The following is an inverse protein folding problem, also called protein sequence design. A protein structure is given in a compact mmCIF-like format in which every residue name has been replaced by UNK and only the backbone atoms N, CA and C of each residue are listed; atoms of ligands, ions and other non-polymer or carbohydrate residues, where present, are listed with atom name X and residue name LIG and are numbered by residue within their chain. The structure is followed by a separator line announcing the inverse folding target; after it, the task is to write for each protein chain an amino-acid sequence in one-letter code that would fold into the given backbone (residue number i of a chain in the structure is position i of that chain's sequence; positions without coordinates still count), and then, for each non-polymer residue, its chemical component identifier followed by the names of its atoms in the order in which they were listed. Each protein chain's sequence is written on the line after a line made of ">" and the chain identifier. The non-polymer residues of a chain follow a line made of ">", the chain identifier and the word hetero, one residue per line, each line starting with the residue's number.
data_IF_461943667239
#
_entry.id   IF_461943667239
#
_cell.length_a   1.000
_cell.length_b   1.000
_cell.length_c   1.000
_cell.angle_alpha   90.00
_cell.angle_beta   90.00
_cell.angle_gamma   90.00
#
_symmetry.space_group_name_H-M   'P 1'
#
loop_
_entity.id
_entity.type
_entity.pdbx_description
1 polymer ?
#
# COMPACT_ATOMS: atom_id res chain seq x y z
N UNK A 1 -14.01 0.90 -22.00
CA UNK A 1 -13.55 1.89 -21.52
C UNK A 1 -12.33 1.56 -21.13
N UNK A 2 -11.52 1.28 -19.94
CA UNK A 2 -10.35 0.92 -19.35
C UNK A 2 -9.58 0.16 -20.52
N UNK A 3 -10.24 -1.21 -20.73
CA UNK A 3 -9.61 -2.07 -21.96
C UNK A 3 -9.18 -1.31 -23.31
N UNK A 4 -9.49 0.25 -23.49
CA UNK A 4 -9.56 0.75 -24.99
C UNK A 4 -10.06 0.41 -26.09
N UNK A 5 -11.55 -0.57 -26.27
CA UNK A 5 -11.97 -0.67 -27.02
C UNK A 5 -13.43 0.43 -27.40
N UNK A 6 -12.52 1.08 -27.82
CA UNK A 6 -13.29 2.42 -28.63
C UNK A 6 -14.62 1.82 -29.07
N UNK A 7 -14.75 0.95 -30.21
CA UNK A 7 -15.51 0.77 -31.27
C UNK A 7 -16.71 0.45 -29.99
N UNK A 8 -16.32 -0.70 -28.88
CA UNK A 8 -17.57 -1.34 -28.16
C UNK A 8 -18.03 0.21 -27.25
N UNK A 9 -17.39 1.13 -26.75
CA UNK A 9 -18.11 2.76 -26.58
C UNK A 9 -19.58 3.36 -27.31
N UNK A 10 -19.04 2.91 -28.54
CA UNK A 10 -19.48 3.87 -29.78
C UNK A 10 -20.54 3.30 -30.04
N UNK A 11 -20.37 1.77 -30.02
CA UNK A 11 -21.97 0.63 -30.06
C UNK A 11 -22.42 0.90 -28.76
N UNK A 12 -22.09 0.99 -27.95
CA UNK A 12 -23.14 0.66 -26.38
C UNK A 12 -24.15 1.95 -26.53
N UNK A 13 -23.23 3.19 -26.93
CA UNK A 13 -23.92 4.87 -27.32
C UNK A 13 -24.95 4.56 -28.11
N UNK A 14 -24.84 3.91 -29.57
CA UNK A 14 -25.78 3.83 -30.34
C UNK A 14 -27.00 3.27 -30.00
N UNK A 15 -27.05 2.12 -29.45
CA UNK A 15 -28.37 0.82 -28.84
C UNK A 15 -29.14 2.19 -28.07
N UNK A 16 -30.73 1.56 -28.25
CA UNK A 16 -32.10 2.09 -27.84
C UNK A 16 -32.38 1.50 -26.69
N UNK A 17 -32.08 2.11 -25.01
CA UNK A 17 -31.96 3.60 -24.74
C UNK A 17 -30.53 3.56 -24.95
N UNK A 18 -29.92 4.60 -25.47
CA UNK A 18 -28.64 5.54 -25.38
C UNK A 18 -27.79 4.86 -24.32
N UNK A 19 -26.38 3.92 -24.10
CA UNK A 19 -25.96 3.94 -22.76
C UNK A 19 -25.48 5.56 -22.46
N UNK A 20 -26.34 5.85 -21.22
CA UNK A 20 -25.57 7.01 -20.83
C UNK A 20 -23.99 7.63 -20.60
N UNK A 21 -23.40 6.49 -20.74
CA UNK A 21 -22.32 6.97 -19.92
C UNK A 21 -22.32 6.91 -18.42
N UNK A 22 -21.12 7.17 -17.58
CA UNK A 22 -21.33 7.10 -15.85
C UNK A 22 -21.42 8.49 -15.95
N UNK A 23 -22.48 9.02 -14.99
CA UNK A 23 -22.65 10.31 -15.09
C UNK A 23 -22.04 10.96 -13.87
N UNK A 24 -21.00 10.34 -13.25
CA UNK A 24 -20.02 10.45 -12.37
C UNK A 24 -18.90 11.04 -12.93
N UNK A 25 -18.47 10.40 -14.11
CA UNK A 25 -17.36 10.49 -15.35
C UNK A 25 -16.44 9.27 -14.20
N UNK A 26 -16.95 8.28 -14.33
CA UNK A 26 -16.41 6.97 -13.86
C UNK A 26 -15.71 6.10 -15.29
N UNK A 27 -16.59 6.32 -16.41
CA UNK A 27 -16.64 5.87 -17.79
C UNK A 27 -15.18 6.55 -18.19
N UNK A 28 -15.12 8.21 -18.18
CA UNK A 28 -14.14 8.89 -18.86
C UNK A 28 -12.34 8.76 -17.87
N UNK A 29 -12.44 8.74 -16.33
CA UNK A 29 -11.29 8.14 -15.87
C UNK A 29 -10.95 6.87 -15.92
N UNK A 30 -11.57 5.46 -16.31
CA UNK A 30 -11.15 4.30 -17.10
C UNK A 30 -10.49 4.90 -18.23
N UNK A 31 -10.95 5.20 -18.77
CA UNK A 31 -10.64 5.36 -20.18
C UNK A 31 -9.23 6.58 -20.09
N UNK A 32 -8.99 7.70 -19.41
CA UNK A 32 -7.52 7.93 -18.76
C UNK A 32 -6.67 6.71 -18.34
N UNK A 33 -6.99 5.90 -17.89
CA UNK A 33 -6.25 4.96 -16.97
C UNK A 33 -5.50 3.74 -18.20
N UNK A 34 -6.70 3.30 -18.78
CA UNK A 34 -5.76 2.45 -19.88
C UNK A 34 -6.34 2.28 -21.34
N UNK A 35 -7.47 3.45 -21.85
CA UNK A 35 -8.16 3.71 -23.22
C UNK A 35 -7.06 4.83 -23.89
N UNK A 36 -6.61 4.76 -25.57
CA UNK A 36 -6.44 5.63 -25.81
C UNK A 36 -6.31 7.34 -26.30
N UNK A 37 -5.81 8.39 -26.61
CA UNK A 37 -6.38 9.70 -26.93
C UNK A 37 -7.83 9.66 -27.98
N UNK A 38 -7.62 9.03 -28.65
CA UNK A 38 -9.07 8.72 -29.50
C UNK A 38 -10.52 8.43 -28.86
N UNK A 39 -9.89 7.82 -27.86
CA UNK A 39 -11.09 7.33 -26.93
C UNK A 39 -11.71 8.26 -26.15
N UNK A 40 -10.58 8.93 -25.38
CA UNK A 40 -10.68 10.31 -24.64
C UNK A 40 -11.08 11.27 -25.79
N UNK A 41 -11.22 11.46 -26.90
CA UNK A 41 -11.34 12.57 -27.91
C UNK A 41 -13.50 12.60 -27.81
N UNK A 42 -13.78 11.07 -27.75
CA UNK A 42 -15.05 10.79 -28.45
C UNK A 42 -15.99 10.79 -27.08
N UNK A 43 -14.92 10.64 -25.66
CA UNK A 43 -15.90 10.71 -24.73
C UNK A 43 -16.40 11.98 -24.57
N UNK A 44 -14.85 13.32 -24.24
CA UNK A 44 -14.95 14.65 -24.53
C UNK A 44 -16.11 14.87 -25.16
N UNK A 45 -15.95 14.91 -26.53
CA UNK A 45 -17.08 15.18 -27.36
C UNK A 45 -18.69 14.95 -27.05
N UNK A 46 -18.40 13.70 -26.38
CA UNK A 46 -20.11 13.15 -26.09
C UNK A 46 -20.87 13.89 -24.80
N UNK A 47 -19.81 14.99 -24.32
CA UNK A 47 -20.23 15.47 -23.12
C UNK A 47 -19.86 15.02 -21.50
N UNK A 48 -19.03 13.62 -21.69
CA UNK A 48 -18.70 12.71 -20.36
C UNK A 48 -18.25 13.84 -19.54
N UNK A 49 -18.43 13.68 -18.23
CA UNK A 49 -17.91 14.92 -17.01
C UNK A 49 -16.60 14.66 -16.91
N UNK A 50 -16.13 15.60 -16.86
CA UNK A 50 -14.53 15.61 -16.12
C UNK A 50 -14.30 15.10 -14.50
N UNK A 51 -13.81 14.41 -13.71
CA UNK A 51 -13.27 14.74 -12.27
C UNK A 51 -11.97 14.54 -12.26
N UNK A 52 -11.78 15.27 -10.93
CA UNK A 52 -10.42 14.85 -10.45
C UNK A 52 -9.58 13.88 -9.86
N UNK A 53 -10.34 12.55 -10.52
CA UNK A 53 -9.79 11.49 -10.75
C UNK A 53 -8.85 11.00 -12.01
N UNK A 54 -9.41 11.46 -13.19
CA UNK A 54 -9.27 11.30 -14.65
C UNK A 54 -7.49 11.33 -14.45
N UNK A 55 -7.31 12.58 -13.95
CA UNK A 55 -5.50 13.06 -14.37
C UNK A 55 -4.69 12.24 -13.75
N UNK A 56 -5.26 11.55 -11.88
CA UNK A 56 -4.72 11.11 -11.27
C UNK A 56 -4.87 9.33 -12.00
N UNK A 57 -5.50 8.73 -12.79
CA UNK A 57 -5.89 7.47 -12.93
C UNK A 57 -4.94 7.50 -14.29
N UNK A 58 -4.85 8.38 -15.40
CA UNK A 58 -3.84 8.33 -16.19
C UNK A 58 -2.45 8.28 -15.70
N UNK A 59 -2.31 8.98 -14.65
CA UNK A 59 -0.97 9.53 -14.17
C UNK A 59 -0.47 7.89 -13.54
N UNK A 60 -1.54 7.04 -12.95
CA UNK A 60 -1.11 6.34 -12.19
C UNK A 60 -0.56 4.72 -13.16
N UNK A 61 -1.38 4.96 -14.17
CA UNK A 61 -1.17 4.04 -14.93
C UNK A 61 -0.13 4.35 -16.22
N UNK A 62 0.47 5.49 -15.90
CA UNK A 62 1.63 5.79 -16.86
C UNK A 62 1.56 6.40 -18.04
N UNK A 63 0.01 6.85 -18.31
CA UNK A 63 -0.27 7.29 -19.95
C UNK A 63 -0.08 8.24 -19.81
N UNK A 64 1.43 8.89 -20.36
CA UNK A 64 1.28 10.15 -20.68
C UNK A 64 1.07 11.05 -21.79
N UNK A 65 0.23 10.21 -23.05
CA UNK A 65 -0.54 10.89 -23.68
C UNK A 65 -1.62 11.46 -23.55
N UNK A 66 -2.52 10.55 -23.13
CA UNK A 66 -3.55 10.77 -22.23
C UNK A 66 -3.30 12.42 -21.12
N UNK A 67 -2.62 11.97 -20.24
CA UNK A 67 -2.59 13.08 -19.53
C UNK A 67 -2.38 14.24 -20.00
N UNK A 68 -1.50 14.52 -20.57
CA UNK A 68 -1.37 15.52 -21.83
C UNK A 68 -2.80 15.99 -22.76
N UNK A 69 -3.23 14.87 -23.16
CA UNK A 69 -5.00 15.46 -23.68
C UNK A 69 -5.87 16.14 -22.71
N UNK A 70 -5.71 15.63 -21.08
CA UNK A 70 -6.63 16.05 -20.07
C UNK A 70 -6.38 17.23 -19.96
N UNK A 71 -4.63 17.98 -19.88
CA UNK A 71 -4.40 19.06 -19.44
C UNK A 71 -4.48 20.23 -20.85
N UNK A 72 -4.20 19.64 -21.59
CA UNK A 72 -4.08 20.20 -23.01
C UNK A 72 -5.27 20.90 -23.56
N UNK A 73 -6.15 20.26 -23.40
CA UNK A 73 -7.81 19.71 -24.06
C UNK A 73 -8.48 20.06 -23.37
N UNK A 74 -8.82 19.13 -22.45
CA UNK A 74 -10.11 19.25 -21.59
C UNK A 74 -9.14 20.70 -20.25
N UNK A 75 -8.64 21.45 -20.19
CA UNK A 75 -7.82 21.99 -18.86
C UNK A 75 -7.65 21.77 -17.61
N UNK A 76 -8.00 20.05 -17.53
CA UNK A 76 -8.33 19.52 -16.18
C UNK A 76 -7.48 20.11 -15.02
N UNK A 77 -7.80 19.92 -13.87
CA UNK A 77 -6.72 20.63 -12.81
C UNK A 77 -5.61 19.47 -12.49
N UNK A 78 -4.75 20.12 -11.83
CA UNK A 78 -3.30 19.22 -11.59
C UNK A 78 -3.11 19.46 -10.08
N UNK A 79 -2.89 18.50 -9.34
CA UNK A 79 -2.63 18.42 -7.87
C UNK A 79 -1.66 17.57 -7.64
N UNK A 80 -1.29 17.87 -6.84
CA UNK A 80 -0.37 17.24 -5.99
C UNK A 80 -0.69 15.46 -5.64
N UNK A 81 -1.87 15.27 -5.80
CA UNK A 81 -2.27 14.41 -5.91
C UNK A 81 -1.86 13.48 -7.63
N UNK A 82 -1.87 14.15 -8.53
CA UNK A 82 -1.30 13.36 -9.56
C UNK A 82 -0.25 13.04 -9.46
N UNK A 83 0.85 13.89 -9.33
CA UNK A 83 2.24 13.51 -8.71
C UNK A 83 2.63 12.50 -7.78
N UNK A 84 2.06 12.34 -6.94
CA UNK A 84 1.91 10.78 -6.03
C UNK A 84 1.23 9.61 -6.96
N UNK A 85 0.18 9.78 -7.37
CA UNK A 85 -0.30 8.52 -8.17
C UNK A 85 0.74 8.28 -9.79
N UNK A 86 1.72 9.67 -10.21
CA UNK A 86 2.28 9.04 -10.64
C UNK A 86 3.98 8.34 -9.92
N UNK A 87 3.98 8.56 -9.08
CA UNK A 87 5.14 7.61 -8.00
C UNK A 87 4.97 6.73 -7.92
N UNK A 88 3.35 5.98 -7.27
CA UNK A 88 2.84 5.10 -7.00
C UNK A 88 2.76 3.87 -8.00
N UNK A 89 2.96 4.47 -9.36
CA UNK A 89 2.66 3.42 -10.71
C UNK A 89 3.78 3.04 -11.16
N UNK A 90 5.07 3.93 -10.40
CA UNK A 90 6.64 4.13 -10.75
C UNK A 90 6.74 4.37 -12.40
N UNK A 91 6.21 5.94 -12.59
CA UNK A 91 5.92 6.32 -13.81
C UNK A 91 6.97 7.84 -13.84
N UNK A 92 8.66 7.69 -13.82
CA UNK A 92 9.32 8.34 -13.25
C UNK A 92 9.00 9.67 -14.86
N UNK A 93 8.87 9.30 -16.13
CA UNK A 93 8.61 10.25 -16.87
C UNK A 93 7.25 11.05 -17.01
N UNK A 94 6.74 10.32 -15.90
CA UNK A 94 4.84 11.51 -15.99
C UNK A 94 5.25 12.52 -15.30
N UNK A 95 6.68 11.94 -13.73
CA UNK A 95 6.81 13.02 -12.85
C UNK A 95 7.54 14.33 -13.23
N UNK A 96 8.87 13.31 -14.37
CA UNK A 96 9.48 14.85 -15.31
C UNK A 96 8.17 15.69 -15.74
N UNK A 97 7.63 15.55 -16.81
CA UNK A 97 6.72 16.06 -17.42
C UNK A 97 5.90 17.12 -16.53
N UNK A 98 5.38 16.61 -15.86
CA UNK A 98 4.34 17.33 -14.57
C UNK A 98 5.19 18.23 -14.01
N UNK A 99 6.68 18.04 -13.74
CA UNK A 99 7.59 19.06 -13.17
C UNK A 99 7.99 20.01 -13.81
N UNK A 100 8.12 19.81 -15.05
CA UNK A 100 9.40 20.09 -16.41
C UNK A 100 8.26 21.02 -17.38
N UNK A 101 7.56 20.44 -17.82
CA UNK A 101 6.55 21.01 -18.58
C UNK A 101 5.18 21.63 -18.34
N UNK A 102 4.86 21.84 -17.39
CA UNK A 102 3.91 22.15 -17.03
C UNK A 102 3.97 24.10 -16.01
N UNK A 103 3.39 24.96 -16.50
CA UNK A 103 3.95 26.37 -15.92
C UNK A 103 1.84 26.76 -15.30
N UNK A 104 1.73 26.58 -14.20
CA UNK A 104 2.89 26.37 -13.02
C UNK A 104 3.07 24.80 -12.94
N UNK A 105 4.32 24.36 -12.71
CA UNK A 105 4.58 23.04 -12.45
C UNK A 105 3.96 22.47 -11.33
N UNK A 106 3.70 21.19 -11.16
CA UNK A 106 2.53 20.47 -10.44
C UNK A 106 2.96 20.38 -9.42
N UNK A 107 2.36 20.93 -8.29
CA UNK A 107 2.37 20.86 -6.62
C UNK A 107 3.25 19.58 -6.28
N UNK A 108 3.61 19.20 -5.32
CA UNK A 108 4.59 17.85 -4.74
C UNK A 108 4.26 18.25 -3.54
N UNK A 109 4.16 17.04 -2.38
CA UNK A 109 4.01 17.24 -1.07
C UNK A 109 4.98 15.74 -0.46
N UNK A 110 4.88 15.58 0.89
CA UNK A 110 5.54 13.98 1.24
C UNK A 110 5.01 12.80 0.50
N UNK A 111 3.81 13.43 0.18
CA UNK A 111 2.99 11.76 -0.23
C UNK A 111 3.65 11.95 -1.56
N UNK A 112 4.23 12.51 -2.27
CA UNK A 112 5.08 11.99 -3.40
C UNK A 112 5.85 11.11 -3.48
N UNK A 113 6.60 11.21 -2.53
CA UNK A 113 7.68 9.91 -1.61
C UNK A 113 6.89 8.54 -1.16
N UNK A 114 5.80 9.31 -0.54
CA UNK A 114 4.83 8.14 -0.06
C UNK A 114 5.06 7.14 -0.92
N UNK A 115 4.03 7.59 -2.26
CA UNK A 115 3.74 6.56 -3.26
C UNK A 115 5.37 6.10 -3.85
N UNK A 116 6.43 6.68 -4.38
CA UNK A 116 7.66 6.24 -4.69
C UNK A 116 8.25 4.86 -4.16
N UNK A 117 7.97 5.05 -2.27
CA UNK A 117 8.13 4.02 -1.20
C UNK A 117 6.72 2.67 -1.18
N UNK A 118 5.52 2.96 -1.57
CA UNK A 118 5.22 1.76 -1.66
C UNK A 118 5.19 1.44 -3.01
N UNK A 119 5.59 1.72 -4.23
CA UNK A 119 6.50 1.15 -5.77
C UNK A 119 7.51 0.55 -5.39
N UNK A 120 8.01 1.19 -4.61
CA UNK A 120 9.57 0.06 -4.04
C UNK A 120 10.46 0.72 -4.90
N UNK A 121 10.53 2.07 -5.57
CA UNK A 121 10.97 2.92 -6.49
C UNK A 121 12.34 3.81 -5.65
N UNK A 122 13.45 3.80 -5.80
CA UNK A 122 14.92 4.21 -5.60
C UNK A 122 14.71 5.73 -6.53
N UNK A 123 15.17 4.93 -7.42
CA UNK A 123 14.73 5.94 -8.43
C UNK A 123 13.97 7.30 -8.60
N UNK A 124 12.70 6.69 -8.61
CA UNK A 124 11.47 7.94 -8.26
C UNK A 124 12.04 8.59 -7.04
N UNK A 125 12.02 7.96 -5.97
CA UNK A 125 12.83 8.44 -4.81
C UNK A 125 13.74 9.33 -4.58
N UNK A 126 14.27 9.40 -5.74
CA UNK A 126 16.05 9.92 -5.47
C UNK A 126 15.82 11.33 -6.56
N UNK A 127 15.08 10.92 -7.48
CA UNK A 127 14.61 12.49 -8.10
C UNK A 127 14.04 13.24 -7.50
N UNK A 128 12.79 12.40 -6.95
CA UNK A 128 11.69 13.79 -6.15
C UNK A 128 12.58 14.62 -5.14
N UNK A 129 13.89 13.91 -4.53
CA UNK A 129 14.61 14.18 -3.34
C UNK A 129 16.05 15.42 -4.12
N UNK A 130 16.41 15.18 -5.17
CA UNK A 130 16.77 16.15 -5.71
C UNK A 130 16.25 17.38 -6.35
N UNK A 131 15.13 17.14 -6.56
CA UNK A 131 14.29 18.14 -6.86
C UNK A 131 13.30 19.17 -5.72
N UNK A 132 13.70 18.85 -4.89
CA UNK A 132 13.21 19.24 -3.44
C UNK A 132 11.83 18.74 -2.83
N UNK A 133 11.34 17.88 -3.15
CA UNK A 133 10.43 16.83 -2.38
C UNK A 133 10.58 16.56 -1.23
N UNK A 134 9.63 17.19 -0.09
CA UNK A 134 9.59 17.28 1.37
C UNK A 134 9.52 15.28 0.64
N UNK A 135 9.77 14.86 2.40
CA UNK A 135 9.41 13.17 2.79
C UNK A 135 9.24 13.48 4.07
N UNK A 136 8.41 12.24 4.68
CA UNK A 136 8.30 12.53 6.56
C UNK A 136 8.16 10.77 6.19
N UNK A 137 8.17 10.14 7.75
CA UNK A 137 7.87 8.94 7.90
C UNK A 137 6.97 8.56 7.34
N UNK A 138 5.88 8.68 6.80
CA UNK A 138 5.05 7.70 5.91
C UNK A 138 5.86 7.20 5.28
N UNK A 139 6.82 6.84 4.21
CA UNK A 139 7.71 6.84 3.18
C UNK A 139 8.23 5.92 3.67
N UNK A 140 8.86 5.62 4.96
CA UNK A 140 9.66 4.51 5.59
C UNK A 140 8.09 3.37 5.89
N UNK A 141 7.45 4.24 6.48
CA UNK A 141 6.02 2.80 6.73
C UNK A 141 5.12 1.79 5.66
N UNK A 142 4.94 3.14 4.67
CA UNK A 142 4.75 2.27 3.21
C UNK A 142 5.74 1.29 2.67
N UNK A 143 6.81 1.67 2.73
CA UNK A 143 8.14 0.56 1.72
C UNK A 143 8.31 -0.67 3.11
N UNK A 144 7.52 -0.26 4.40
CA UNK A 144 8.04 -1.27 5.38
C UNK A 144 6.41 -2.19 4.99
N UNK A 145 5.62 -1.81 4.79
CA UNK A 145 4.30 -2.09 4.92
C UNK A 145 4.26 -2.92 3.49
N UNK A 146 4.91 -2.66 2.43
CA UNK A 146 4.91 -3.21 1.15
C UNK A 146 5.91 -4.35 0.98
N UNK A 147 6.95 -4.58 2.00
CA UNK A 147 8.14 -5.84 1.90
C UNK A 147 9.61 -4.94 1.14
N UNK A 148 9.76 -3.49 1.04
CA UNK A 148 10.07 -3.11 0.25
C UNK A 148 11.53 -2.77 0.93
N UNK A 149 12.05 -4.00 1.23
CA UNK A 149 13.52 -3.77 1.94
C UNK A 149 14.50 -3.27 1.90
N UNK A 150 14.82 -2.94 0.48
CA UNK A 150 16.12 -2.17 -0.45
C UNK A 150 15.69 -0.73 -0.48
N UNK A 151 14.06 -0.14 -0.67
CA UNK A 151 13.91 1.04 -0.29
C UNK A 151 14.32 1.53 1.21
N UNK A 152 13.74 1.00 2.25
CA UNK A 152 13.73 0.81 3.38
C UNK A 152 15.49 1.83 4.03
N UNK A 153 16.70 0.79 3.61
CA UNK A 153 17.63 1.02 3.89
C UNK A 153 18.24 1.92 2.77
N UNK A 154 17.35 2.35 1.62
CA UNK A 154 18.01 3.88 1.32
C UNK A 154 17.19 5.09 1.87
N UNK A 155 16.01 5.02 2.11
CA UNK A 155 15.69 5.69 2.82
C UNK A 155 16.50 6.16 3.91
N UNK A 156 16.71 5.49 4.84
CA UNK A 156 17.89 5.41 6.64
C UNK A 156 18.96 5.94 5.66
N UNK A 157 19.61 5.56 4.91
CA UNK A 157 20.56 5.92 4.37
C UNK A 157 20.98 7.54 4.01
N UNK A 158 19.51 8.13 3.13
CA UNK A 158 19.65 9.41 3.13
C UNK A 158 19.05 10.27 4.31
N UNK A 159 18.69 9.69 5.50
CA UNK A 159 18.07 10.48 6.20
C UNK A 159 16.72 10.93 6.49
N UNK A 160 15.65 10.00 5.47
CA UNK A 160 14.34 9.99 6.20
C UNK A 160 14.24 9.69 7.14
N UNK A 161 13.34 10.57 7.90
CA UNK A 161 12.78 10.49 9.26
C UNK A 161 12.45 9.06 9.69
N UNK A 162 12.64 8.38 10.20
CA UNK A 162 12.17 6.87 10.78
C UNK A 162 11.14 7.22 11.47
N UNK A 163 10.67 6.18 11.83
CA UNK A 163 9.72 6.12 12.62
C UNK A 163 9.63 6.10 14.35
N UNK A 164 10.65 6.28 14.66
CA UNK A 164 11.26 6.32 15.89
C UNK A 164 11.61 7.86 16.23
N UNK A 165 11.71 8.67 15.12
CA UNK A 165 12.01 10.19 15.36
C UNK A 165 10.61 11.17 15.20
N UNK A 166 9.55 10.38 14.77
CA UNK A 166 8.38 10.99 14.69
C UNK A 166 7.34 10.30 15.79
N UNK A 167 7.09 9.46 16.27
CA UNK A 167 6.47 8.66 17.06
C UNK A 167 5.41 9.66 17.92
N UNK A 168 4.17 9.59 16.79
CA UNK A 168 2.88 10.69 17.50
C UNK A 168 2.10 8.92 17.93
N UNK A 169 1.32 9.18 19.57
CA UNK A 169 0.45 8.03 19.44
C UNK A 169 -0.45 7.78 18.68
N UNK A 170 -0.75 6.51 18.24
CA UNK A 170 -1.55 6.07 17.54
C UNK A 170 -1.13 6.16 16.05
N UNK A 171 0.20 6.52 15.63
CA UNK A 171 0.92 5.88 14.24
C UNK A 171 1.03 4.76 13.50
N UNK A 172 0.96 4.10 13.30
CA UNK A 172 1.23 2.75 12.68
C UNK A 172 2.56 2.30 12.69
N UNK A 173 3.29 1.77 13.66
CA UNK A 173 5.06 1.61 13.27
C UNK A 173 5.46 0.94 12.57
N UNK A 174 5.97 1.33 11.80
CA UNK A 174 7.01 0.60 10.59
C UNK A 174 6.91 -1.18 10.90
N UNK A 175 7.60 -1.79 11.88
CA UNK A 175 6.79 -2.75 12.72
C UNK A 175 5.33 -3.44 12.47
N UNK A 176 4.84 -2.33 12.41
CA UNK A 176 3.16 -3.08 12.97
C UNK A 176 2.65 -2.90 11.15
N UNK A 177 3.08 -1.86 10.51
CA UNK A 177 2.61 -2.18 8.75
C UNK A 177 3.27 -3.43 8.01
N UNK A 178 4.91 -3.54 8.59
CA UNK A 178 5.73 -5.03 8.15
C UNK A 178 4.62 -6.07 8.75
N UNK A 179 4.17 -6.36 9.56
CA UNK A 179 3.21 -7.35 10.22
C UNK A 179 2.04 -7.52 9.51
N UNK A 180 1.29 -6.29 9.40
CA UNK A 180 0.27 -6.19 8.42
C UNK A 180 0.52 -7.08 6.94
N UNK A 181 1.18 -6.51 5.99
CA UNK A 181 1.85 -7.12 5.01
C UNK A 181 2.47 -8.46 4.93
N UNK A 182 3.24 -9.26 6.39
CA UNK A 182 3.56 -10.19 6.76
C UNK A 182 4.92 -10.13 6.22
N UNK A 183 5.78 -9.26 6.04
CA UNK A 183 7.29 -9.40 5.20
C UNK A 183 7.97 -9.38 6.29
N UNK A 184 8.25 -10.61 6.86
CA UNK A 184 9.36 -11.51 8.08
C UNK A 184 10.57 -10.87 7.76
N UNK A 185 11.16 -10.27 6.68
CA UNK A 185 12.77 -9.96 6.23
C UNK A 185 12.54 -8.28 6.59
N UNK A 186 11.58 -7.56 6.39
CA UNK A 186 11.33 -6.19 7.00
C UNK A 186 11.63 -6.19 8.59
N UNK A 187 10.78 -7.44 9.02
CA UNK A 187 10.78 -7.52 10.48
C UNK A 187 11.94 -7.36 11.45
N UNK A 188 12.58 -8.41 10.67
CA UNK A 188 13.87 -8.78 10.65
C UNK A 188 15.31 -8.00 11.23
N UNK A 189 15.35 -7.09 9.89
CA UNK A 189 15.69 -6.35 9.92
C UNK A 189 15.88 -4.63 10.35
N UNK A 190 14.31 -4.37 10.96
CA UNK A 190 13.86 -3.78 11.74
C UNK A 190 14.62 -4.04 13.14
N UNK A 191 14.05 -5.35 13.19
CA UNK A 191 14.80 -5.91 14.93
C UNK A 191 16.00 -5.79 14.79
N UNK A 192 17.44 -6.21 13.77
CA UNK A 192 18.65 -6.24 14.21
C UNK A 192 19.35 -4.83 14.17
N UNK A 193 18.53 -3.92 12.76
CA UNK A 193 19.60 -2.57 12.56
C UNK A 193 18.95 -1.32 13.20
N UNK A 194 17.55 -1.40 13.19
CA UNK A 194 16.52 0.03 13.68
C UNK A 194 16.71 -0.13 15.28
N UNK A 195 16.46 -1.73 16.47
CA UNK A 195 16.63 -1.43 17.46
C UNK A 195 15.51 -0.89 18.01
N UNK A 196 14.07 -1.29 17.16
CA UNK A 196 12.93 -1.25 17.08
C UNK A 196 12.32 -2.00 18.01
N UNK A 197 11.46 -1.87 19.40
CA UNK A 197 10.53 -2.10 19.94
C UNK A 197 9.81 -2.52 19.47
N UNK A 198 9.32 -3.96 19.69
CA UNK A 198 7.72 -4.57 19.35
C UNK A 198 6.72 -3.95 20.24
N UNK A 199 6.12 -3.39 19.90
CA UNK A 199 4.54 -3.47 20.71
C UNK A 199 3.26 -4.26 20.36
N UNK A 200 3.01 -4.63 21.44
CA UNK A 200 1.81 -5.49 21.31
C UNK A 200 0.81 -5.42 19.55
N UNK A 201 1.12 -4.40 19.02
CA UNK A 201 0.28 -3.90 17.74
C UNK A 201 0.79 -4.65 16.70
N UNK A 202 2.37 -5.08 17.09
CA UNK A 202 2.80 -5.77 15.93
C UNK A 202 2.00 -7.22 15.68
N UNK A 203 1.70 -7.99 16.85
CA UNK A 203 1.11 -8.95 16.78
C UNK A 203 -0.37 -9.44 16.25
N UNK A 204 -0.98 -7.50 17.15
CA UNK A 204 -2.29 -7.37 15.85
C UNK A 204 -2.44 -7.31 14.73
N UNK A 205 -1.30 -6.53 14.17
CA UNK A 205 -1.41 -6.46 12.63
C UNK A 205 -1.47 -7.98 11.97
N UNK A 206 -0.83 -8.45 12.17
CA UNK A 206 -0.20 -9.45 11.82
C UNK A 206 -1.92 -10.83 11.77
N UNK A 207 -1.99 -10.40 12.58
CA UNK A 207 -3.61 -11.42 13.24
C UNK A 207 -5.21 -10.81 12.60
N UNK A 208 -4.94 -9.25 12.49
CA UNK A 208 -5.96 -8.55 11.26
C UNK A 208 -5.50 -8.89 9.72
N UNK A 209 -4.39 -9.19 9.82
CA UNK A 209 -4.03 -9.70 7.98
C UNK A 209 -4.20 -10.56 7.84
N UNK A 210 -4.52 -11.96 8.54
CA UNK A 210 -4.28 -13.67 8.55
C UNK A 210 -2.80 -13.85 8.47
N UNK A 211 -1.69 -13.03 9.22
CA UNK A 211 -0.56 -14.00 8.67
C UNK A 211 0.35 -14.82 9.35
N UNK A 212 -0.28 -15.72 9.69
CA UNK A 212 -0.07 -16.89 10.46
C UNK A 212 1.23 -16.74 10.51
N UNK A 213 1.98 -16.95 9.31
CA UNK A 213 3.67 -16.97 9.36
C UNK A 213 4.21 -15.99 10.52
N UNK A 214 4.05 -14.54 10.20
CA UNK A 214 4.10 -13.58 10.72
C UNK A 214 4.06 -13.79 12.31
N UNK A 215 2.47 -13.85 12.34
CA UNK A 215 2.55 -14.09 14.00
C UNK A 215 3.08 -15.43 14.48
N UNK A 216 3.40 -16.66 13.95
CA UNK A 216 4.16 -17.83 14.79
C UNK A 216 5.61 -17.20 15.09
N UNK A 217 6.64 -16.19 13.84
CA UNK A 217 7.61 -15.82 14.23
C UNK A 217 7.37 -15.12 15.17
N UNK A 218 6.78 -13.71 15.43
CA UNK A 218 6.57 -13.01 16.37
C UNK A 218 6.62 -13.56 17.80
N UNK A 219 5.57 -14.73 17.81
CA UNK A 219 5.28 -15.00 18.86
C UNK A 219 6.60 -15.99 19.62
N UNK A 220 7.29 -16.79 18.62
CA UNK A 220 8.22 -17.81 18.77
C UNK A 220 9.35 -16.58 19.52
N UNK A 221 9.82 -15.70 19.28
CA UNK A 221 10.80 -14.84 19.62
C UNK A 221 10.67 -14.12 20.58
N UNK A 222 9.76 -14.79 21.70
CA UNK A 222 9.42 -14.51 22.89
C UNK A 222 9.35 -13.08 23.76
N UNK A 223 9.90 -11.92 22.41
CA UNK A 223 9.70 -10.43 23.44
C UNK A 223 8.48 -9.66 22.60
N UNK A 224 7.37 -10.44 21.68
CA UNK A 224 5.86 -9.19 21.36
C UNK A 224 5.01 -9.99 22.74
N UNK A 225 4.46 -9.01 23.32
CA UNK A 225 3.11 -8.90 24.05
C UNK A 225 1.96 -9.47 23.10
N UNK A 226 1.54 -10.97 23.23
CA UNK A 226 0.75 -10.89 22.95
C UNK A 226 -0.75 -11.10 23.58
N UNK A 227 -1.45 -11.35 23.65
CA UNK A 227 -2.57 -11.97 24.31
C UNK A 227 -3.97 -12.89 23.57
N UNK A 228 -3.92 -14.14 23.50
CA UNK A 228 -4.53 -15.15 23.33
C UNK A 228 -6.20 -14.95 23.16
N UNK A 229 -5.99 -13.98 24.47
CA UNK A 229 -8.29 -13.94 24.09
C UNK A 229 -8.54 -12.49 23.14
N UNK A 230 -7.37 -11.73 23.42
CA UNK A 230 -7.59 -10.87 21.72
C UNK A 230 -7.69 -11.66 20.58
N UNK A 231 -6.58 -12.38 20.41
CA UNK A 231 -6.27 -13.08 18.60
C UNK A 231 -7.69 -13.75 18.82
N UNK A 232 -8.21 -14.81 19.89
CA UNK A 232 -9.51 -14.99 19.53
C UNK A 232 -10.64 -14.22 18.91
N UNK A 233 -10.59 -13.53 19.96
CA UNK A 233 -11.58 -12.51 19.68
C UNK A 233 -12.00 -11.84 18.36
N UNK A 234 -11.16 -11.74 18.17
CA UNK A 234 -10.28 -10.89 16.44
C UNK A 234 -10.63 -12.12 15.36
N UNK A 235 -10.02 -13.32 15.73
CA UNK A 235 -10.25 -14.23 14.17
C UNK A 235 -11.58 -14.95 14.16
N UNK A 236 -12.36 -14.67 15.68
CA UNK A 236 -13.87 -14.76 15.52
C UNK A 236 -15.08 -13.93 14.93
N UNK A 237 -14.52 -13.05 15.49
CA UNK A 237 -14.95 -11.59 14.53
C UNK A 237 -14.98 -11.52 12.82
N UNK A 238 -13.43 -12.03 12.63
CA UNK A 238 -13.36 -12.35 11.17
C UNK A 238 -13.57 -13.00 10.07
N UNK A 239 -14.38 -14.02 11.02
CA UNK A 239 -14.80 -15.43 10.30
C UNK A 239 -13.98 -16.26 9.74
N UNK A 240 -14.41 -16.96 8.40
CA UNK A 240 -13.76 -18.25 7.54
C UNK A 240 -12.13 -17.44 7.23
N UNK A 241 -11.68 -15.73 7.32
CA UNK A 241 -10.72 -15.78 6.79
C UNK A 241 -9.63 -15.72 7.66
N UNK A 242 -9.59 -15.97 8.92
CA UNK A 242 -8.68 -16.31 10.08
C UNK A 242 -9.02 -18.20 10.90
N UNK A 243 -9.68 -18.31 9.96
CA UNK A 243 -9.52 -19.99 10.59
C UNK A 243 -8.32 -20.78 10.91
N UNK A 244 -7.29 -20.56 10.00
CA UNK A 244 -6.11 -21.11 10.49
C UNK A 244 -5.64 -20.45 11.40
N UNK A 245 -5.73 -19.56 12.14
CA UNK A 245 -4.91 -18.68 13.04
C UNK A 245 -5.82 -18.84 14.45
N UNK A 246 -7.19 -18.82 14.20
CA UNK A 246 -8.13 -19.73 14.74
C UNK A 246 -8.05 -20.93 15.50
N UNK A 247 -7.64 -21.76 14.46
CA UNK A 247 -7.26 -23.28 14.81
C UNK A 247 -5.91 -23.44 15.44
N UNK A 248 -4.82 -22.41 15.38
CA UNK A 248 -3.34 -22.17 16.12
C UNK A 248 -3.64 -21.97 17.23
N UNK A 249 -4.29 -20.67 17.86
CA UNK A 249 -4.17 -20.38 18.55
C UNK A 249 -5.24 -21.35 19.76
N UNK A 250 -6.17 -22.19 19.10
CA UNK A 250 -7.01 -22.84 20.35
C UNK A 250 -6.13 -23.88 20.64
N UNK A 251 -5.21 -24.26 19.52
CA UNK A 251 -4.38 -26.09 20.06
C UNK A 251 -2.90 -25.46 20.53
N UNK A 252 -2.29 -23.69 20.76
CA UNK A 252 -1.34 -23.58 21.21
C UNK A 252 -1.27 -22.29 21.77
N UNK A 253 -2.29 -21.76 22.43
CA UNK A 253 -2.63 -20.35 22.59
C UNK A 253 -2.97 -20.61 24.29
N UNK A 254 -2.87 -21.51 24.80
CA UNK A 254 -3.51 -22.01 25.91
C UNK A 254 -3.74 -20.74 27.54
N UNK A 255 -5.08 -20.06 28.16
CA UNK A 255 -4.62 -19.37 29.04
C UNK A 255 -3.91 -19.76 30.38
N UNK A 256 -2.34 -19.04 30.66
CA UNK A 256 -2.17 -19.00 31.81
C UNK A 256 -3.16 -18.29 32.72
N UNK A 257 -2.70 -19.08 34.06
CA UNK A 257 -3.71 -18.41 35.01
C UNK A 257 -3.70 -16.72 35.24
N UNK A 258 -3.29 -16.17 34.72
CA UNK A 258 -2.74 -14.21 34.87
C UNK A 258 -3.06 -13.50 33.39
N UNK A 259 -3.49 -14.89 32.36
CA UNK A 259 -3.49 -13.92 31.11
C UNK A 259 -2.27 -13.67 30.44
N UNK A 260 -0.90 -14.24 30.48
CA UNK A 260 0.60 -14.64 30.22
C UNK A 260 0.25 -15.90 29.25
N UNK A 261 0.39 -16.34 28.11
CA UNK A 261 0.29 -17.49 27.47
C UNK A 261 1.28 -17.93 28.09
N UNK A 262 1.34 -19.61 28.00
CA UNK A 262 2.68 -20.50 28.46
C UNK A 262 3.43 -20.12 27.19
N UNK A 263 4.92 -19.57 27.36
CA UNK A 263 5.75 -19.51 26.33
C UNK A 263 6.04 -20.20 25.71
N UNK A 264 5.96 -20.61 24.29
CA UNK A 264 6.38 -21.18 22.95
C UNK A 264 7.27 -22.27 23.59
N UNK A 265 8.53 -21.98 24.43
CA UNK A 265 9.98 -22.42 24.54
C UNK A 265 9.44 -23.37 25.92
N UNK A 266 8.42 -23.32 26.93
CA UNK A 266 7.96 -24.01 27.50
C UNK A 266 7.45 -25.27 26.94
N UNK A 267 6.92 -24.88 25.66
CA UNK A 267 6.63 -26.30 25.45
C UNK A 267 7.09 -27.40 24.86
N UNK A 268 7.38 -28.61 25.32
CA UNK A 268 8.20 -29.85 24.81
C UNK A 268 8.90 -29.71 23.35
N UNK A 269 9.75 -30.06 23.33
CA UNK A 269 10.75 -29.94 22.20
C UNK A 269 9.97 -30.05 20.29
N UNK A 270 9.09 -31.07 20.72
CA UNK A 270 8.22 -31.83 19.37
C UNK A 270 7.21 -30.87 19.41
N UNK A 271 6.15 -30.56 20.42
CA UNK A 271 5.37 -29.41 20.71
C UNK A 271 5.82 -28.54 20.39
N UNK A 272 6.64 -27.54 20.02
CA UNK A 272 7.27 -26.93 19.55
C UNK A 272 7.78 -26.49 18.59
N UNK A 273 8.01 -27.84 18.17
CA UNK A 273 8.32 -27.96 16.30
C UNK A 273 6.88 -27.91 15.80
N UNK A 274 6.35 -29.12 16.22
CA UNK A 274 4.61 -28.86 15.77
C UNK A 274 4.25 -27.30 15.40
N UNK A 275 4.04 -26.63 16.80
CA UNK A 275 3.34 -25.50 16.87
C UNK A 275 4.17 -24.54 15.78
N UNK A 276 4.96 -24.40 15.79
CA UNK A 276 5.93 -23.45 14.35
C UNK A 276 5.96 -24.28 13.34
N UNK A 277 6.11 -25.44 12.90
CA UNK A 277 6.15 -25.39 11.55
C UNK A 277 5.70 -27.35 10.86
N UNK A 278 4.54 -27.49 11.60
CA UNK A 278 3.37 -28.27 11.62
C UNK A 278 4.14 -30.01 10.89
N UNK A 279 5.75 -30.07 11.53
CA UNK A 279 6.31 -30.99 11.92
C UNK A 279 5.27 -32.31 12.49
N UNK A 280 4.35 -33.03 11.97
CA UNK A 280 4.20 -34.28 13.26
C UNK A 280 4.81 -35.42 12.24
N UNK A 281 5.46 -36.07 13.05
CA UNK A 281 5.33 -37.73 12.77
C UNK A 281 4.16 -38.04 12.24
#
# INVERSE_FOLDING_TARGET
>A
AEGGHLEVLKWARSEDPPCPFSLDGATFSLAAKGGTVEMLQYLWSEGCPLNHYSTAFAAVAGNLDNLKFLCGVCKAPISSFVAMKAAEGDHLEVLKWLRESLDPPCPWNASACTGAAEAGSIEILAYLRQNGCPWNADAFIAAAGRGHLAVLKWLRSHGCPGPDQQASPGRPQACAAAADGGHLEVLKWLRSECSMPWDGTCALAALRAGRLQTLKWLVATNDCPWNASDCLNLAMNCGDLHRNIEQWVRRYGAPGPQGTGVPLEALGGAVYLDAMWGFSE
#
